data_IF_557552811574
#
_entry.id   IF_557552811574
#
_cell.length_a   1.000
_cell.length_b   1.000
_cell.length_c   1.000
_cell.angle_alpha   90.00
_cell.angle_beta   90.00
_cell.angle_gamma   90.00
#
_symmetry.space_group_name_H-M   'P 1'
#
loop_
_entity.id
_entity.type
_entity.pdbx_description
1 polymer ?
#
# COMPACT_ATOMS: atom_id res chain seq x y z
N UNK A 1 -27.22 -14.09 -2.86
CA UNK A 1 -26.14 -15.51 -1.82
C UNK A 1 -25.24 -13.54 -1.31
N UNK A 2 -25.01 -14.09 0.15
CA UNK A 2 -24.41 -12.81 0.75
C UNK A 2 -22.83 -13.45 0.36
N UNK A 3 -22.15 -11.92 -0.28
CA UNK A 3 -20.87 -12.41 -0.69
C UNK A 3 -19.91 -13.08 0.70
N UNK A 4 -19.21 -13.67 0.49
CA UNK A 4 -18.24 -14.33 1.62
C UNK A 4 -17.34 -13.60 1.36
N UNK A 5 -16.90 -12.47 2.43
CA UNK A 5 -15.13 -11.88 2.57
C UNK A 5 -14.18 -12.76 3.62
N UNK A 6 -13.45 -12.95 3.37
CA UNK A 6 -11.96 -13.64 4.08
C UNK A 6 -11.83 -12.59 5.19
N UNK A 7 -11.37 -13.25 6.14
CA UNK A 7 -10.40 -12.48 7.38
C UNK A 7 -9.73 -12.27 6.13
N UNK A 8 -9.21 -10.83 6.94
CA UNK A 8 -8.03 -9.74 5.93
C UNK A 8 -6.58 -10.82 5.77
N UNK A 9 -6.05 -11.19 6.90
CA UNK A 9 -4.61 -11.97 6.90
C UNK A 9 -5.08 -13.09 5.78
N UNK A 10 -6.11 -13.64 5.54
CA UNK A 10 -6.72 -14.90 4.85
C UNK A 10 -6.75 -14.14 2.83
N UNK A 11 -7.44 -12.95 3.10
CA UNK A 11 -7.65 -12.14 1.18
C UNK A 11 -5.65 -12.35 0.74
N UNK A 12 -6.19 -12.40 -0.60
CA UNK A 12 -5.56 -12.39 -2.09
C UNK A 12 -4.47 -11.12 -1.33
N UNK A 13 -5.25 -9.82 -1.59
CA UNK A 13 -4.28 -9.08 -1.51
C UNK A 13 -3.49 -8.70 -0.29
N UNK A 14 -3.80 -9.61 0.86
CA UNK A 14 -2.89 -9.51 2.06
C UNK A 14 -1.42 -10.22 1.56
N UNK A 15 -2.02 -12.13 1.50
CA UNK A 15 -1.15 -12.46 1.00
C UNK A 15 0.29 -12.38 -0.10
N UNK A 16 -0.28 -11.45 -1.43
CA UNK A 16 0.88 -10.96 -1.85
C UNK A 16 1.49 -10.08 -1.25
N UNK A 17 0.93 -8.92 -0.74
CA UNK A 17 1.22 -7.65 0.19
C UNK A 17 2.50 -8.12 0.89
N UNK A 18 2.04 -9.59 2.06
CA UNK A 18 2.82 -10.53 2.63
C UNK A 18 4.12 -10.40 2.25
N UNK A 19 3.99 -11.33 1.16
CA UNK A 19 4.84 -12.30 0.41
C UNK A 19 6.00 -11.23 -0.35
N UNK A 20 5.63 -10.13 -1.09
CA UNK A 20 6.38 -8.95 -1.78
C UNK A 20 7.29 -8.40 -0.76
N UNK A 21 6.52 -7.82 0.44
CA UNK A 21 7.04 -7.33 1.58
C UNK A 21 8.53 -8.00 2.57
N UNK A 22 8.04 -9.17 2.42
CA UNK A 22 9.44 -10.36 2.94
C UNK A 22 10.12 -10.03 1.99
N UNK A 23 10.36 -10.47 0.92
CA UNK A 23 10.82 -10.23 -0.16
C UNK A 23 11.97 -9.22 -0.93
N UNK A 24 11.03 -7.93 -0.62
CA UNK A 24 11.98 -6.56 -1.47
C UNK A 24 12.65 -6.29 0.06
N UNK A 25 12.13 -5.60 1.53
CA UNK A 25 12.38 -5.38 2.18
C UNK A 25 13.06 -5.62 3.99
N UNK A 26 12.88 -7.68 3.94
CA UNK A 26 12.76 -8.51 4.69
C UNK A 26 11.90 -8.25 5.77
N UNK A 27 10.68 -7.95 5.47
CA UNK A 27 9.80 -7.33 6.56
C UNK A 27 8.38 -8.14 6.64
N UNK A 28 8.15 -9.01 7.22
CA UNK A 28 6.60 -10.16 8.03
C UNK A 28 5.71 -9.31 8.18
N UNK A 29 4.86 -8.97 7.36
CA UNK A 29 3.53 -8.55 7.82
C UNK A 29 2.18 -8.81 8.59
N UNK A 30 2.66 -10.33 8.72
CA UNK A 30 2.11 -10.66 10.24
C UNK A 30 2.82 -9.89 11.46
N UNK A 31 4.01 -9.75 11.65
CA UNK A 31 4.22 -8.92 13.12
C UNK A 31 4.07 -7.37 13.36
N UNK A 32 3.12 -6.62 12.17
CA UNK A 32 2.51 -5.20 11.86
C UNK A 32 0.75 -5.15 11.99
N UNK A 33 1.17 -4.60 13.19
CA UNK A 33 -0.55 -4.11 13.62
C UNK A 33 -1.40 -3.54 12.22
N UNK A 34 -2.41 -4.28 11.61
CA UNK A 34 -2.97 -3.62 10.88
C UNK A 34 -4.17 -2.97 10.60
N UNK A 35 -4.81 -1.97 10.43
CA UNK A 35 -6.08 -1.31 10.45
C UNK A 35 -6.94 -1.99 9.64
N UNK A 36 -7.94 -2.75 10.29
CA UNK A 36 -9.05 -3.19 9.16
C UNK A 36 -10.26 -2.56 8.72
N UNK A 37 -10.83 -2.51 8.00
CA UNK A 37 -11.83 -1.81 6.87
C UNK A 37 -12.92 -3.34 6.86
N UNK A 38 -13.79 -1.89 6.30
CA UNK A 38 -14.80 -3.23 5.33
C UNK A 38 -14.31 -4.04 4.43
N UNK A 39 -15.02 -5.15 3.91
CA UNK A 39 -15.00 -5.78 2.88
C UNK A 39 -13.40 -6.72 1.90
N UNK A 40 -12.71 -6.75 3.13
CA UNK A 40 -11.29 -7.23 3.03
C UNK A 40 -10.59 -6.30 3.24
N UNK A 41 -10.16 -4.66 3.35
CA UNK A 41 -9.74 -3.30 2.87
C UNK A 41 -9.04 -3.32 4.50
N UNK A 42 -7.75 -3.09 4.01
CA UNK A 42 -6.87 -2.87 5.46
C UNK A 42 -5.71 -1.99 5.19
N UNK A 43 -5.05 -1.37 5.84
CA UNK A 43 -3.77 -0.51 6.26
C UNK A 43 -2.89 -0.46 7.21
N UNK A 44 -1.90 -0.20 6.98
CA UNK A 44 -0.85 -0.37 7.80
C UNK A 44 0.00 0.52 7.97
N UNK A 45 1.04 1.01 9.23
CA UNK A 45 1.98 2.08 8.94
C UNK A 45 3.32 1.01 8.83
N UNK A 46 4.03 1.80 7.96
CA UNK A 46 5.41 0.94 7.17
C UNK A 46 6.50 2.29 7.33
N UNK A 47 7.31 1.86 8.17
CA UNK A 47 8.69 2.85 8.22
C UNK A 47 10.19 2.15 7.61
N UNK A 48 10.96 2.93 6.56
CA UNK A 48 12.31 2.65 6.19
C UNK A 48 12.64 3.52 6.51
N UNK A 49 14.43 3.49 6.53
CA UNK A 49 15.38 4.39 6.59
C UNK A 49 15.00 5.84 7.05
N UNK A 50 13.91 5.85 8.48
CA UNK A 50 13.55 7.05 8.87
C UNK A 50 12.30 7.84 8.02
N UNK A 51 11.86 7.25 6.78
CA UNK A 51 10.64 7.49 5.99
C UNK A 51 9.47 6.69 6.33
N UNK A 52 8.26 7.65 6.95
CA UNK A 52 7.12 6.93 7.55
C UNK A 52 6.01 7.08 6.47
N UNK A 53 5.42 5.64 5.69
CA UNK A 53 4.43 6.09 4.74
C UNK A 53 3.03 4.98 5.88
N UNK A 54 1.72 4.96 5.02
CA UNK A 54 1.39 4.12 5.27
C UNK A 54 1.18 2.80 3.85
N UNK A 55 0.48 1.49 4.34
CA UNK A 55 0.46 1.22 2.89
C UNK A 55 -0.36 0.60 3.15
N UNK A 56 -1.30 -0.51 2.02
CA UNK A 56 -2.79 -1.10 2.16
C UNK A 56 -3.45 -1.35 0.82
N UNK A 57 -4.52 -2.26 1.28
CA UNK A 57 -5.26 -2.87 0.35
C UNK A 57 -6.86 -2.09 0.67
N UNK A 58 -7.48 -1.23 -0.78
CA UNK A 58 -8.61 -0.78 -0.79
C UNK A 58 -9.14 -1.43 -1.88
N UNK A 59 -10.94 -0.93 -1.64
CA UNK A 59 -11.51 -1.35 -2.54
C UNK A 59 -12.25 -2.46 -3.36
N UNK A 60 -11.47 -3.20 -2.07
CA UNK A 60 -12.15 -4.88 -2.16
C UNK A 60 -13.86 -5.54 -2.35
N UNK A 61 -14.64 -4.36 -2.39
CA UNK A 61 -16.19 -5.24 -2.53
C UNK A 61 -16.36 -5.51 -3.72
N UNK A 62 -16.80 -6.63 -3.81
CA UNK A 62 -17.00 -7.74 -4.51
C UNK A 62 -18.38 -7.84 -5.55
N UNK A 63 -18.29 -7.21 -6.71
CA UNK A 63 -19.54 -7.35 -7.60
C UNK A 63 -20.47 -5.75 -7.39
N UNK A 64 -19.30 -4.75 -7.51
CA UNK A 64 -20.32 -3.37 -6.86
C UNK A 64 -19.29 -2.81 -7.95
N UNK A 65 -19.95 -1.74 -8.49
CA UNK A 65 -19.49 -0.60 -8.91
C UNK A 65 -18.27 0.26 -8.50
N UNK A 66 -17.44 0.32 -9.26
CA UNK A 66 -15.90 0.89 -9.12
C UNK A 66 -15.20 0.49 -8.20
N UNK A 67 -15.76 -0.75 -7.83
CA UNK A 67 -14.76 -1.75 -6.78
C UNK A 67 -13.47 -2.41 -7.76
N UNK A 68 -12.84 -2.41 -7.36
CA UNK A 68 -11.48 -3.25 -8.00
C UNK A 68 -11.53 -4.98 -7.83
N UNK A 69 -12.79 -5.45 -6.49
CA UNK A 69 -12.86 -6.90 -6.20
C UNK A 69 -11.97 -7.33 -5.15
N UNK A 70 -11.64 -8.78 -5.74
CA UNK A 70 -10.95 -9.33 -4.85
C UNK A 70 -9.33 -8.86 -5.02
N UNK A 71 -8.80 -8.84 -4.10
CA UNK A 71 -7.06 -8.55 -3.56
C UNK A 71 -7.17 -7.43 -4.01
N UNK A 72 -8.27 -6.29 -3.62
CA UNK A 72 -8.28 -4.82 -4.09
C UNK A 72 -7.44 -3.85 -5.05
N UNK A 73 -7.17 -2.97 -4.47
CA UNK A 73 -6.06 -1.89 -5.14
C UNK A 73 -5.36 -1.30 -4.14
N UNK A 74 -3.56 -1.51 -4.33
CA UNK A 74 -2.35 -1.37 -3.49
C UNK A 74 -2.11 -0.25 -3.68
N UNK A 75 -2.04 0.52 -2.25
CA UNK A 75 -1.93 1.72 -2.02
C UNK A 75 -0.50 2.32 -1.36
N UNK A 76 -0.30 3.36 -1.66
CA UNK A 76 1.34 3.64 -0.97
C UNK A 76 0.73 4.77 -0.56
N UNK A 77 0.92 5.70 0.78
CA UNK A 77 0.60 7.25 0.95
C UNK A 77 1.82 7.80 1.85
N UNK A 78 2.10 8.94 2.15
CA UNK A 78 2.49 9.47 2.97
C UNK A 78 1.66 10.83 3.28
N UNK A 79 1.75 10.82 5.17
CA UNK A 79 1.25 11.70 5.84
C UNK A 79 2.43 12.43 5.96
N UNK A 80 1.77 13.83 5.79
CA UNK A 80 2.36 15.20 6.47
C UNK A 80 1.63 15.70 7.47
N UNK A 81 1.86 15.81 8.66
CA UNK A 81 0.93 16.28 9.71
C UNK A 81 1.64 17.34 10.47
N UNK A 82 1.36 18.94 9.99
CA UNK A 82 2.12 19.92 11.16
C UNK A 82 0.45 20.71 12.03
N UNK A 83 1.04 21.66 13.20
CA UNK A 83 0.32 22.42 13.75
C UNK A 83 -1.49 22.64 12.94
N UNK A 84 -1.02 22.89 11.72
CA UNK A 84 -1.70 23.85 10.81
C UNK A 84 -2.45 23.08 9.38
N UNK A 85 -1.66 21.76 9.18
CA UNK A 85 -1.75 21.09 8.42
C UNK A 85 -1.64 20.04 8.15
N UNK A 86 -2.71 19.19 7.51
CA UNK A 86 -2.83 17.82 7.37
C UNK A 86 -2.95 17.56 5.96
N UNK A 87 -2.35 16.95 5.45
CA UNK A 87 -1.78 16.34 3.81
C UNK A 87 -1.29 14.83 3.61
N UNK A 88 -2.24 14.37 2.50
CA UNK A 88 -1.97 12.71 2.40
C UNK A 88 -1.82 12.73 0.72
N UNK A 89 -0.78 12.31 0.53
CA UNK A 89 -0.22 12.64 -1.31
C UNK A 89 0.32 10.46 -1.33
N UNK A 90 -0.20 10.16 -2.54
CA UNK A 90 -0.04 9.08 -2.49
C UNK A 90 1.51 8.89 -3.96
N UNK A 91 2.17 8.06 -3.29
CA UNK A 91 3.55 7.38 -4.24
C UNK A 91 3.73 8.47 -5.54
N UNK A 92 2.42 7.40 -5.90
CA UNK A 92 2.31 7.82 -7.33
C UNK A 92 2.27 9.47 -8.29
N UNK A 93 1.89 10.73 -7.10
CA UNK A 93 1.71 11.59 -7.01
C UNK A 93 3.21 12.44 -7.04
N UNK A 94 3.61 11.74 -5.85
CA UNK A 94 4.91 11.99 -5.37
C UNK A 94 6.26 11.86 -6.53
N UNK A 95 5.93 10.86 -6.97
CA UNK A 95 7.31 10.71 -7.77
C UNK A 95 6.83 10.59 -9.49
N UNK A 96 5.37 10.81 -9.67
CA UNK A 96 4.88 11.22 -11.17
C UNK A 96 5.06 10.35 -11.90
N UNK A 97 4.62 9.08 -11.25
CA UNK A 97 4.65 8.01 -12.66
C UNK A 97 3.19 7.18 -12.53
N UNK A 98 2.61 7.62 -12.80
CA UNK A 98 1.55 7.06 -13.84
C UNK A 98 0.89 5.40 -14.08
N UNK A 99 1.79 4.83 -14.10
CA UNK A 99 1.94 3.03 -13.79
C UNK A 99 1.50 2.31 -12.51
N UNK A 100 1.90 3.02 -11.61
CA UNK A 100 1.86 2.86 -10.13
C UNK A 100 0.41 3.56 -9.59
N UNK A 101 -0.34 4.28 -10.61
CA UNK A 101 -1.81 5.13 -9.90
C UNK A 101 -2.62 4.18 -9.56
N UNK A 102 -2.95 2.66 -10.36
CA UNK A 102 -3.21 2.01 -9.64
C UNK A 102 -3.17 0.30 -9.74
N UNK A 103 -2.76 -0.24 -8.89
CA UNK A 103 -2.04 -1.53 -8.70
C UNK A 103 -2.89 -2.24 -8.25
N UNK A 104 -3.03 -3.24 -8.81
CA UNK A 104 -4.49 -4.49 -8.27
C UNK A 104 -3.39 -5.54 -7.11
N UNK A 105 -3.90 -5.38 -5.95
CA UNK A 105 -3.11 -6.14 -5.19
C UNK A 105 -2.78 -7.76 -5.29
N UNK A 106 -4.26 -8.27 -5.77
CA UNK A 106 -4.18 -9.59 -6.59
C UNK A 106 -2.96 -9.76 -7.78
N UNK A 107 -2.54 -8.99 -8.02
CA UNK A 107 -1.15 -8.93 -9.25
C UNK A 107 -0.07 -8.53 -8.37
N UNK A 108 0.53 -9.93 -8.03
CA UNK A 108 1.46 -10.22 -7.46
C UNK A 108 2.79 -9.17 -7.93
N UNK A 109 2.85 -9.31 -9.47
CA UNK A 109 4.07 -8.83 -10.45
C UNK A 109 3.69 -7.19 -10.20
N UNK A 110 2.86 -6.65 -9.96
CA UNK A 110 2.31 -5.46 -10.31
C UNK A 110 2.49 -4.85 -8.67
N UNK A 111 2.35 -5.67 -7.59
CA UNK A 111 2.67 -5.27 -6.25
C UNK A 111 4.19 -5.38 -5.87
N UNK A 112 4.90 -5.82 -6.49
CA UNK A 112 6.51 -6.28 -6.59
C UNK A 112 7.27 -5.06 -7.40
N UNK A 113 6.60 -4.98 -8.59
CA UNK A 113 7.14 -4.04 -9.19
C UNK A 113 7.13 -2.53 -8.33
N UNK A 114 5.75 -2.74 -8.41
CA UNK A 114 5.56 -1.52 -7.10
C UNK A 114 6.78 -0.60 -6.02
N UNK A 115 6.90 -2.14 -5.34
CA UNK A 115 7.73 -1.88 -3.70
C UNK A 115 8.98 -1.90 -4.75
N UNK A 116 9.41 -2.51 -5.26
CA UNK A 116 10.74 -2.36 -5.71
C UNK A 116 10.81 -0.30 -6.63
N UNK A 117 9.80 0.25 -6.99
CA UNK A 117 9.87 1.48 -7.36
C UNK A 117 9.87 2.22 -6.35
N UNK A 118 9.37 2.03 -4.94
CA UNK A 118 9.42 2.57 -4.08
C UNK A 118 11.00 2.29 -3.16
N UNK A 119 11.17 1.28 -2.86
CA UNK A 119 12.46 1.01 -2.32
C UNK A 119 13.69 1.99 -3.18
N UNK A 120 13.93 2.14 -4.28
CA UNK A 120 14.76 2.69 -5.46
C UNK A 120 14.43 3.98 -5.14
N UNK A 121 13.19 4.25 -5.03
CA UNK A 121 13.07 6.33 -4.78
C UNK A 121 13.24 6.31 -3.41
N UNK A 122 13.02 5.68 -2.12
CA UNK A 122 13.39 6.00 -0.43
C UNK A 122 15.13 5.77 -0.47
N UNK A 123 15.86 5.18 -1.71
CA UNK A 123 17.37 4.87 -1.36
C UNK A 123 18.06 6.01 -2.41
N UNK A 124 17.44 7.05 -2.97
CA UNK A 124 17.79 7.83 -3.60
C UNK A 124 17.90 9.29 -2.85
N UNK A 125 18.88 10.13 -3.13
CA UNK A 125 19.14 11.63 -3.15
C UNK A 125 17.32 12.18 -3.07
N UNK A 126 16.77 11.88 -3.84
CA UNK A 126 15.74 12.59 -4.33
C UNK A 126 14.67 12.65 -3.49
N UNK A 127 14.33 11.18 -2.77
CA UNK A 127 13.53 11.16 -1.13
C UNK A 127 13.96 12.32 -0.43
N UNK A 128 14.82 12.48 -0.01
CA UNK A 128 15.26 13.59 1.14
C UNK A 128 14.80 14.75 0.85
N UNK A 129 14.78 14.83 -0.84
CA UNK A 129 14.77 16.74 -1.09
C UNK A 129 12.80 16.64 -1.11
N UNK A 130 12.26 15.55 -1.48
CA UNK A 130 10.93 15.26 -1.97
C UNK A 130 10.01 15.40 -0.61
N UNK A 131 10.54 14.24 0.28
CA UNK A 131 10.04 14.15 1.83
C UNK A 131 10.35 14.52 3.24
N UNK A 132 11.76 14.95 3.52
CA UNK A 132 12.10 16.10 4.32
C UNK A 132 11.96 17.00 4.73
N UNK A 133 11.68 17.95 3.39
CA UNK A 133 10.92 19.30 2.90
C UNK A 133 9.73 19.44 4.15
#
# INVERSE_FOLDING_TARGET
MSELYLPIRESLGYQNVKQVLEKIFSIDLDTIVIHEGEDENFNFPFAYKGYHMTMGISSTGKNRQLEAGEGGLFNIWFTQADEQRFSVTLLSQIIDDKSIKRVFGRDEESVERTLNILKDFLDSDRAEVVLKN
#
